data_IF_862720233037
#
_entry.id   IF_862720233037
#
_cell.length_a   1.000
_cell.length_b   1.000
_cell.length_c   1.000
_cell.angle_alpha   90.00
_cell.angle_beta   90.00
_cell.angle_gamma   90.00
#
_symmetry.space_group_name_H-M   'P 1'
#
loop_
_entity.id
_entity.type
_entity.pdbx_description
1 polymer ?
#
# COMPACT_ATOMS: atom_id res chain seq x y z
N UNK A 1 -12.92 34.34 -5.62
CA UNK A 1 -11.83 33.80 -5.74
C UNK A 1 -12.55 32.25 -5.12
N UNK A 2 -12.25 31.12 -5.63
CA UNK A 2 -12.93 30.22 -4.55
C UNK A 2 -12.48 29.64 -3.49
N UNK A 3 -10.74 29.53 -3.55
CA UNK A 3 -9.75 28.94 -2.81
C UNK A 3 -9.31 30.17 -1.93
N UNK A 4 -8.97 31.60 -2.73
CA UNK A 4 -8.24 32.64 -1.56
C UNK A 4 -8.51 33.01 -0.49
N UNK A 5 -8.51 33.51 0.32
CA UNK A 5 -8.60 33.81 1.46
C UNK A 5 -9.08 35.37 1.39
N UNK A 6 -8.51 35.65 0.59
CA UNK A 6 -8.37 37.27 0.71
C UNK A 6 -9.85 37.97 -0.11
N UNK A 7 -10.26 36.53 -1.26
CA UNK A 7 -11.11 37.06 -1.69
C UNK A 7 -12.63 35.75 -0.92
N UNK A 8 -12.44 36.02 0.13
CA UNK A 8 -13.74 35.37 1.00
C UNK A 8 -13.67 33.38 0.50
N UNK A 9 -12.39 32.70 -0.23
CA UNK A 9 -12.14 31.17 -0.39
C UNK A 9 -11.84 30.82 0.47
N UNK A 10 -12.09 29.75 0.59
CA UNK A 10 -11.39 28.52 1.60
C UNK A 10 -10.27 27.69 1.06
N UNK A 11 -9.05 27.61 1.34
CA UNK A 11 -8.01 26.71 0.48
C UNK A 11 -8.11 24.83 1.38
N UNK A 12 -9.31 25.05 2.75
CA UNK A 12 -9.73 23.70 2.77
C UNK A 12 -10.74 23.53 1.63
N UNK A 13 -11.81 23.74 1.68
CA UNK A 13 -12.40 23.27 0.37
C UNK A 13 -11.53 22.42 -1.07
N UNK A 14 -10.56 23.50 -0.80
CA UNK A 14 -9.54 22.67 -2.51
C UNK A 14 -9.45 21.08 -1.96
N UNK A 15 -8.88 20.92 -0.53
CA UNK A 15 -8.46 19.99 0.19
C UNK A 15 -9.84 18.80 0.33
N UNK A 16 -10.61 19.18 0.48
CA UNK A 16 -12.04 18.23 0.81
C UNK A 16 -11.70 17.48 -0.79
N UNK A 17 -12.02 18.36 -1.72
CA UNK A 17 -12.11 18.34 -3.36
C UNK A 17 -10.96 17.07 -3.58
N UNK A 18 -9.57 17.67 -3.31
CA UNK A 18 -8.81 16.90 -4.00
C UNK A 18 -8.63 15.58 -3.29
N UNK A 19 -8.53 15.18 -1.99
CA UNK A 19 -8.88 13.97 -1.05
C UNK A 19 -10.03 12.78 -1.62
N UNK A 20 -11.25 13.56 -1.63
CA UNK A 20 -12.27 13.08 -1.75
C UNK A 20 -12.26 12.53 -3.51
N UNK A 21 -11.42 13.03 -4.42
CA UNK A 21 -10.76 12.11 -5.91
C UNK A 21 -9.34 11.22 -5.05
N UNK A 22 -8.48 11.24 -4.90
CA UNK A 22 -7.40 11.13 -3.83
C UNK A 22 -6.77 9.77 -3.64
N UNK A 23 -8.11 9.92 -2.57
CA UNK A 23 -8.36 8.49 -1.89
C UNK A 23 -8.77 7.36 -2.85
N UNK A 24 -9.69 7.47 -3.32
CA UNK A 24 -10.46 6.43 -4.13
C UNK A 24 -9.12 6.29 -5.19
N UNK A 25 -8.62 7.47 -5.77
CA UNK A 25 -7.46 6.87 -6.83
C UNK A 25 -6.68 6.16 -6.42
N UNK A 26 -6.03 5.95 -5.03
CA UNK A 26 -5.08 5.03 -4.43
C UNK A 26 -5.63 3.44 -4.53
N UNK A 27 -7.04 3.31 -4.47
CA UNK A 27 -7.19 1.97 -5.01
C UNK A 27 -7.01 1.49 -5.93
N UNK A 28 -7.97 2.66 -6.80
CA UNK A 28 -7.82 2.29 -8.40
C UNK A 28 -6.88 1.53 -8.54
N UNK A 29 -5.57 2.45 -8.24
CA UNK A 29 -4.17 1.69 -8.54
C UNK A 29 -3.91 0.33 -7.99
N UNK A 30 -4.14 0.18 -6.86
CA UNK A 30 -3.78 -1.22 -6.08
C UNK A 30 -4.99 -2.36 -6.66
N UNK A 31 -5.93 -2.45 -6.62
CA UNK A 31 -7.33 -3.24 -7.08
C UNK A 31 -6.37 -3.86 -8.28
N UNK A 32 -6.33 -3.66 -9.65
CA UNK A 32 -5.75 -4.46 -10.53
C UNK A 32 -4.83 -5.33 -9.90
N UNK A 33 -3.96 -4.95 -9.28
CA UNK A 33 -2.65 -5.77 -8.35
C UNK A 33 -3.19 -6.59 -7.13
N UNK A 34 -4.52 -6.18 -6.85
CA UNK A 34 -4.94 -7.58 -5.85
C UNK A 34 -5.07 -8.79 -6.37
N UNK A 35 -6.25 -8.04 -8.00
CA UNK A 35 -6.68 -9.08 -8.96
C UNK A 35 -5.53 -10.19 -9.55
N UNK A 36 -4.12 -9.26 -9.99
CA UNK A 36 -2.89 -10.37 -10.24
C UNK A 36 -2.40 -11.26 -9.13
N UNK A 37 -2.33 -10.96 -7.89
CA UNK A 37 -1.91 -11.80 -6.96
C UNK A 37 -2.70 -12.56 -6.80
N UNK A 38 -4.33 -12.62 -6.62
CA UNK A 38 -5.00 -13.66 -6.65
C UNK A 38 -5.10 -14.63 -7.42
N UNK A 39 -4.70 -14.51 -8.89
CA UNK A 39 -5.05 -15.05 -10.26
C UNK A 39 -3.74 -15.78 -9.88
N UNK A 40 -2.68 -15.18 -9.62
CA UNK A 40 -1.56 -16.31 -9.74
C UNK A 40 -1.67 -17.27 -8.43
N UNK A 41 -1.94 -16.94 -7.41
CA UNK A 41 -2.63 -17.41 -6.40
C UNK A 41 -3.24 -18.47 -6.25
N UNK A 42 -4.19 -18.52 -6.93
CA UNK A 42 -5.34 -19.45 -7.60
C UNK A 42 -4.55 -20.61 -8.55
N UNK A 43 -3.64 -20.52 -9.41
CA UNK A 43 -3.54 -21.19 -10.25
C UNK A 43 -2.06 -21.61 -9.50
N UNK A 44 -1.85 -21.10 -9.06
CA UNK A 44 -0.20 -22.23 -7.80
C UNK A 44 -1.00 -22.80 -7.26
N UNK A 45 -2.41 -23.15 -6.60
CA UNK A 45 -2.74 -23.57 -5.60
C UNK A 45 -3.08 -25.06 -6.14
N UNK A 46 -3.53 -24.80 -7.17
CA UNK A 46 -3.88 -26.37 -8.29
C UNK A 46 -5.45 -26.98 -7.49
N UNK A 47 -6.24 -25.96 -7.07
CA UNK A 47 -7.50 -26.35 -6.59
C UNK A 47 -8.50 -26.01 -7.71
N UNK A 48 -9.88 -26.88 -7.55
CA UNK A 48 -10.45 -26.63 -9.00
C UNK A 48 -11.10 -25.22 -8.48
N UNK A 49 -11.29 -24.59 -7.51
CA UNK A 49 -11.56 -23.15 -7.01
C UNK A 49 -11.08 -22.38 -5.95
N UNK A 50 -10.97 -21.20 -6.48
CA UNK A 50 -10.12 -19.92 -5.53
C UNK A 50 -10.71 -19.73 -3.60
N UNK A 51 -9.92 -20.21 -2.69
CA UNK A 51 -10.01 -20.52 -1.95
C UNK A 51 -10.70 -19.21 -1.29
N UNK A 52 -12.03 -19.34 -0.83
CA UNK A 52 -12.69 -18.31 -0.24
C UNK A 52 -13.22 -16.99 -1.48
N UNK A 53 -13.97 -17.78 -2.54
CA UNK A 53 -13.83 -16.67 -3.61
C UNK A 53 -15.28 -15.73 -3.16
N UNK A 54 -16.07 -15.82 -2.41
CA UNK A 54 -16.66 -14.99 -1.78
C UNK A 54 -16.36 -13.90 -1.04
N UNK A 55 -15.61 -14.27 -0.42
CA UNK A 55 -14.74 -13.50 0.45
C UNK A 55 -13.93 -12.60 0.05
N UNK A 56 -13.21 -12.77 -0.99
CA UNK A 56 -12.26 -11.85 -2.41
C UNK A 56 -13.24 -11.43 -2.53
N UNK A 57 -14.20 -11.63 -3.25
CA UNK A 57 -15.13 -10.84 -3.84
C UNK A 57 -15.94 -9.46 -2.81
N UNK A 58 -16.52 -10.17 -1.89
CA UNK A 58 -16.98 -8.89 -1.14
C UNK A 58 -15.76 -7.98 -0.17
N UNK A 59 -14.85 -8.25 -0.31
CA UNK A 59 -13.44 -7.80 0.80
C UNK A 59 -13.42 -6.99 -0.63
N UNK A 60 -13.23 -6.97 -2.04
CA UNK A 60 -13.14 -5.68 -3.14
C UNK A 60 -14.17 -4.97 -3.21
N UNK A 61 -15.28 -5.35 -3.19
CA UNK A 61 -16.33 -4.57 -3.26
C UNK A 61 -16.77 -3.46 -1.67
N UNK A 62 -15.99 -4.24 -0.55
CA UNK A 62 -15.92 -3.50 0.34
C UNK A 62 -14.88 -2.38 0.39
N UNK A 63 -13.80 -2.82 0.15
CA UNK A 63 -12.57 -1.49 -0.16
C UNK A 63 -13.20 -0.58 -1.05
N UNK A 64 -13.46 -0.74 -2.44
CA UNK A 64 -14.28 0.17 -3.40
C UNK A 64 -15.25 1.20 -2.44
N UNK A 65 -16.01 0.39 -2.14
CA UNK A 65 -17.36 1.42 -0.95
C UNK A 65 -17.11 2.41 0.10
N UNK A 66 -15.85 1.20 0.81
CA UNK A 66 -14.93 2.10 2.10
C UNK A 66 -14.12 3.53 1.35
N UNK A 67 -13.82 2.88 0.56
CA UNK A 67 -12.11 3.56 -0.05
C UNK A 67 -12.90 5.45 -0.43
N UNK A 68 -14.49 4.90 -1.04
CA UNK A 68 -14.87 6.51 -1.37
C UNK A 68 -15.43 7.43 -0.37
N UNK A 69 -15.10 6.96 0.79
CA UNK A 69 -15.19 7.29 2.30
C UNK A 69 -15.14 7.91 3.33
N UNK A 70 -13.37 7.75 2.95
CA UNK A 70 -12.70 7.73 4.11
C UNK A 70 -11.40 8.55 4.05
N UNK A 71 -11.55 10.03 2.83
CA UNK A 71 -11.03 10.77 2.27
C UNK A 71 -10.35 11.76 3.73
N UNK A 72 -11.23 12.10 4.66
CA UNK A 72 -10.79 12.86 5.42
C UNK A 72 -10.07 12.77 6.36
N UNK A 73 -9.33 11.11 6.15
CA UNK A 73 -8.15 10.93 7.11
C UNK A 73 -6.98 11.57 6.76
N UNK A 74 -7.08 12.53 5.05
CA UNK A 74 -5.91 12.89 4.81
C UNK A 74 -5.92 14.63 5.47
N UNK A 75 -6.75 14.73 6.29
CA UNK A 75 -6.70 16.46 6.81
C UNK A 75 -7.14 15.99 8.04
N UNK A 76 -6.54 15.40 8.76
CA UNK A 76 -6.72 15.38 10.18
C UNK A 76 -6.64 16.31 11.29
N UNK A 77 -4.99 17.04 10.95
CA UNK A 77 -4.56 18.48 11.02
C UNK A 77 -5.11 19.83 10.76
N UNK A 78 -6.26 19.26 10.07
CA UNK A 78 -6.58 20.71 9.61
C UNK A 78 -7.73 21.14 10.46
N UNK A 79 -8.20 21.10 11.41
CA UNK A 79 -9.26 21.48 12.55
C UNK A 79 -10.05 20.74 12.27
N UNK A 80 -10.68 19.56 11.59
CA UNK A 80 -11.65 19.07 12.44
C UNK A 80 -12.67 18.74 13.43
N UNK A 81 -13.64 18.83 13.24
CA UNK A 81 -14.32 18.79 14.65
C UNK A 81 -13.98 17.26 15.20
N UNK A 82 -13.99 16.82 16.46
CA UNK A 82 -13.64 15.63 17.38
C UNK A 82 -14.65 14.96 16.52
N UNK A 83 -15.81 14.44 16.42
CA UNK A 83 -16.78 13.46 16.06
C UNK A 83 -16.35 12.70 14.40
N UNK A 84 -16.27 14.21 13.75
CA UNK A 84 -15.93 13.52 12.09
C UNK A 84 -14.56 13.26 12.25
N UNK A 85 -13.49 13.92 13.33
CA UNK A 85 -12.31 12.74 13.27
C UNK A 85 -12.21 11.41 13.58
N UNK A 86 -12.74 10.95 14.44
CA UNK A 86 -13.11 9.91 15.03
C UNK A 86 -13.81 9.20 13.96
N UNK A 87 -14.97 9.76 13.13
CA UNK A 87 -15.82 8.94 12.36
C UNK A 87 -14.40 8.33 11.20
N UNK A 88 -14.24 9.46 10.56
CA UNK A 88 -13.47 9.17 9.49
C UNK A 88 -12.16 8.08 9.82
N UNK A 89 -11.49 8.12 11.37
CA UNK A 89 -10.43 7.15 11.79
C UNK A 89 -11.11 5.49 11.76
N UNK A 90 -12.13 5.47 12.51
CA UNK A 90 -13.09 4.63 12.76
C UNK A 90 -13.01 3.62 11.20
N UNK A 91 -13.54 4.67 10.02
CA UNK A 91 -13.97 4.12 8.94
C UNK A 91 -12.77 3.79 8.23
N UNK A 92 -11.87 4.71 8.38
CA UNK A 92 -10.28 4.03 7.58
C UNK A 92 -9.82 2.59 8.29
N UNK A 93 -9.77 2.38 9.28
CA UNK A 93 -9.17 1.13 10.10
C UNK A 93 -10.50 -0.09 9.86
N UNK A 94 -11.56 0.27 9.33
CA UNK A 94 -12.59 -0.79 9.38
C UNK A 94 -11.97 -1.47 7.95
N UNK A 95 -11.57 -0.45 7.02
CA UNK A 95 -10.70 -1.04 5.52
C UNK A 95 -9.58 -2.10 6.19
N UNK A 96 -9.26 -2.19 6.38
CA UNK A 96 -7.73 -3.35 7.48
C UNK A 96 -8.61 -4.70 7.16
N UNK A 97 -9.93 -4.57 7.72
CA UNK A 97 -10.80 -6.31 7.52
C UNK A 97 -10.53 -6.45 6.10
N UNK A 98 -11.43 -6.20 5.09
CA UNK A 98 -11.49 -6.84 3.83
C UNK A 98 -9.72 -7.27 3.27
N UNK A 99 -9.05 -6.26 3.38
CA UNK A 99 -7.46 -6.11 3.28
C UNK A 99 -6.73 -7.66 3.89
N UNK A 100 -7.20 -7.40 4.76
CA UNK A 100 -6.69 -8.86 5.80
C UNK A 100 -7.36 -10.27 5.40
N UNK A 101 -8.92 -10.39 4.86
CA UNK A 101 -9.63 -11.24 4.24
C UNK A 101 -8.83 -11.46 2.91
N UNK A 102 -8.09 -10.58 2.56
CA UNK A 102 -7.75 -11.03 1.10
C UNK A 102 -5.74 -11.68 1.26
N UNK A 103 -5.81 -11.07 2.52
CA UNK A 103 -3.52 -11.33 2.51
C UNK A 103 -4.42 -12.97 3.11
N UNK A 104 -5.13 -13.46 4.44
CA UNK A 104 -5.33 -14.51 4.56
C UNK A 104 -5.31 -15.49 3.63
N UNK A 105 -6.79 -15.19 2.53
CA UNK A 105 -6.92 -16.11 1.59
C UNK A 105 -5.62 -16.65 0.88
N UNK A 106 -4.74 -15.52 0.79
CA UNK A 106 -3.26 -15.42 -0.53
C UNK A 106 -2.78 -16.62 0.20
N UNK A 107 -2.51 -16.51 1.45
CA UNK A 107 -1.05 -16.96 2.22
C UNK A 107 -1.69 -18.41 2.55
N UNK A 108 -3.24 -18.95 2.51
CA UNK A 108 -3.60 -19.94 2.96
C UNK A 108 -3.53 -20.67 1.34
N UNK A 109 -3.77 -20.11 -0.26
CA UNK A 109 -3.63 -20.72 -1.50
C UNK A 109 -2.35 -21.64 -1.46
N UNK A 110 -1.12 -19.88 -1.14
CA UNK A 110 0.07 -20.60 -1.23
C UNK A 110 0.33 -21.81 -0.61
N UNK A 111 0.00 -21.41 0.98
CA UNK A 111 0.91 -22.91 1.98
C UNK A 111 -0.14 -24.35 1.44
N UNK A 112 -1.51 -24.14 0.76
CA UNK A 112 -1.20 -25.39 -0.13
C UNK A 112 -1.30 -25.83 -1.55
N UNK A 113 -0.26 -25.02 -2.00
CA UNK A 113 0.04 -24.76 -3.13
C UNK A 113 1.20 -26.29 -3.42
N UNK A 114 1.01 -26.79 -4.46
CA UNK A 114 2.47 -27.87 -5.19
C UNK A 114 3.51 -26.61 -5.70
N UNK A 115 3.67 -26.03 -5.49
CA UNK A 115 4.80 -24.96 -6.24
C UNK A 115 5.71 -25.17 -5.73
N UNK A 116 7.60 -25.30 -6.48
CA UNK A 116 8.34 -25.59 -5.83
C UNK A 116 8.54 -24.43 -5.81
N UNK A 117 10.00 -24.04 -4.61
CA UNK A 117 10.69 -23.11 -3.71
C UNK A 117 11.54 -22.63 -4.85
N UNK A 118 11.77 -22.95 -5.84
CA UNK A 118 12.64 -22.57 -6.80
C UNK A 118 11.86 -21.54 -7.87
N UNK A 119 10.49 -21.44 -7.79
CA UNK A 119 10.25 -20.76 -8.62
C UNK A 119 10.22 -18.77 -8.36
N UNK A 120 10.59 -18.78 -9.67
CA UNK A 120 10.43 -17.09 -9.07
C UNK A 120 9.33 -16.53 -8.94
N UNK A 121 8.22 -17.09 -9.48
CA UNK A 121 7.19 -16.15 -8.75
C UNK A 121 6.17 -16.22 -7.47
N UNK A 122 6.76 -17.55 -6.89
CA UNK A 122 6.40 -17.79 -5.67
C UNK A 122 7.38 -16.49 -4.82
N UNK A 123 8.52 -15.79 -4.93
CA UNK A 123 9.30 -15.25 -4.33
C UNK A 123 8.50 -13.68 -3.94
N UNK A 124 8.10 -13.33 -5.84
CA UNK A 124 7.33 -12.42 -5.77
C UNK A 124 6.60 -11.97 -5.03
N UNK A 125 5.86 -13.42 -5.29
CA UNK A 125 4.16 -13.01 -4.34
C UNK A 125 4.15 -12.80 -2.75
N UNK A 126 5.33 -13.79 -2.45
CA UNK A 126 5.74 -13.86 -0.99
C UNK A 126 6.05 -12.54 -0.27
N UNK A 127 7.05 -11.57 -1.45
CA UNK A 127 7.75 -10.12 -1.09
C UNK A 127 6.15 -9.27 -1.18
N UNK A 128 5.35 -9.37 -1.81
CA UNK A 128 3.88 -8.51 -1.81
C UNK A 128 3.35 -8.71 -0.90
N UNK A 129 3.35 -9.80 -0.26
CA UNK A 129 2.49 -10.69 0.93
C UNK A 129 3.18 -9.78 2.49
N UNK A 130 4.10 -10.17 2.51
CA UNK A 130 5.20 -9.43 3.28
C UNK A 130 5.19 -7.90 3.83
N UNK A 131 5.66 -7.68 2.31
CA UNK A 131 5.82 -5.83 2.31
C UNK A 131 4.41 -4.96 2.38
N UNK A 132 3.42 -5.54 1.95
CA UNK A 132 2.16 -4.58 1.49
C UNK A 132 1.83 -5.20 3.32
N UNK A 133 2.19 -6.22 3.60
CA UNK A 133 1.21 -6.38 5.58
C UNK A 133 2.32 -5.20 6.21
N UNK A 134 3.29 -4.88 6.07
CA UNK A 134 4.01 -3.99 6.53
C UNK A 134 3.35 -2.57 6.42
N UNK A 135 3.39 -2.22 4.81
CA UNK A 135 2.61 -1.19 4.68
C UNK A 135 1.09 -0.83 5.36
N UNK A 136 0.74 -1.87 5.34
CA UNK A 136 -0.70 -2.38 5.57
C UNK A 136 -0.99 -2.05 7.17
N UNK A 137 0.02 -2.10 8.14
CA UNK A 137 -0.43 -2.29 9.65
C UNK A 137 0.32 -1.17 10.20
N UNK A 138 1.23 -0.56 9.31
CA UNK A 138 1.85 1.68 9.48
C UNK A 138 0.29 2.23 9.27
N UNK A 139 -0.25 1.71 7.82
CA UNK A 139 -1.43 2.39 7.78
C UNK A 139 -3.00 2.69 8.25
N UNK A 140 -2.42 1.34 9.05
CA UNK A 140 -3.84 1.55 10.76
C UNK A 140 -3.30 2.39 11.47
N UNK A 141 -1.99 2.48 11.67
CA UNK A 141 -1.34 3.20 12.55
C UNK A 141 -1.50 4.86 12.47
N UNK A 142 -1.43 5.36 11.11
CA UNK A 142 -2.15 6.26 10.14
C UNK A 142 -3.15 6.63 10.38
N UNK A 143 -4.20 5.77 10.27
CA UNK A 143 -5.87 5.84 10.61
C UNK A 143 -6.72 6.25 11.53
N UNK A 144 -5.16 6.04 13.17
CA UNK A 144 -5.79 6.72 13.93
C UNK A 144 -5.30 8.38 13.90
N UNK A 145 -6.64 9.35 14.30
CA UNK A 145 -6.09 10.51 14.15
C UNK A 145 -5.31 11.22 15.08
N UNK A 146 -5.46 10.90 16.37
CA UNK A 146 -4.83 10.77 17.68
C UNK A 146 -2.86 10.87 17.46
N UNK A 147 -2.91 9.67 16.88
CA UNK A 147 -0.82 9.57 16.21
C UNK A 147 -0.93 10.22 14.78
N UNK A 148 -1.82 10.65 14.27
CA UNK A 148 -1.59 11.66 13.21
C UNK A 148 -1.06 12.90 13.38
N UNK A 149 -1.64 13.25 14.36
CA UNK A 149 -1.69 14.19 14.91
C UNK A 149 0.26 14.82 15.28
N UNK A 150 0.55 13.82 15.16
CA UNK A 150 2.31 13.68 15.78
C UNK A 150 3.40 13.42 14.09
N UNK A 151 2.44 12.44 13.54
CA UNK A 151 3.49 11.31 12.43
C UNK A 151 2.41 12.16 11.19
N UNK A 152 1.69 13.34 11.06
CA UNK A 152 1.18 13.77 9.67
C UNK A 152 2.25 14.70 9.39
N UNK A 153 2.48 14.45 7.82
CA UNK A 153 3.78 15.32 7.21
C UNK A 153 4.89 15.15 7.20
N UNK A 154 5.16 14.11 8.36
CA UNK A 154 6.62 12.85 8.76
C UNK A 154 6.79 12.04 7.61
N UNK A 155 8.17 11.96 7.34
CA UNK A 155 8.71 10.27 6.70
C UNK A 155 7.75 9.52 7.05
N UNK A 156 6.97 9.20 8.01
CA UNK A 156 6.37 8.17 8.38
C UNK A 156 5.51 7.99 7.76
N UNK A 157 4.79 8.98 6.57
CA UNK A 157 3.44 9.06 5.95
C UNK A 157 4.42 8.17 5.18
N UNK A 158 5.29 8.98 4.23
CA UNK A 158 5.91 9.01 3.03
C UNK A 158 6.56 7.35 3.26
N UNK A 159 6.97 6.73 4.40
CA UNK A 159 7.22 4.89 4.53
C UNK A 159 5.93 4.25 4.27
N UNK A 160 5.13 4.65 5.05
CA UNK A 160 3.33 3.57 4.73
C UNK A 160 3.07 4.12 3.28
N UNK A 161 3.39 5.27 2.65
CA UNK A 161 2.82 4.90 1.20
C UNK A 161 3.59 4.28 0.36
N UNK A 162 4.98 4.57 0.66
CA UNK A 162 5.88 3.43 -0.55
C UNK A 162 5.61 2.00 -0.23
N UNK A 163 5.47 1.62 1.00
CA UNK A 163 5.50 0.35 0.91
C UNK A 163 4.35 -0.39 0.41
N UNK A 164 2.83 0.51 0.51
CA UNK A 164 1.36 0.31 -0.28
C UNK A 164 1.38 0.64 -1.01
N UNK A 165 1.65 1.25 -1.75
CA UNK A 165 1.54 1.81 -3.34
C UNK A 165 2.52 2.26 -4.22
N UNK A 166 3.76 2.47 -3.87
CA UNK A 166 5.05 2.02 -4.59
C UNK A 166 5.02 0.82 -5.19
N UNK A 167 5.38 0.28 -3.81
CA UNK A 167 5.90 -1.63 -4.26
C UNK A 167 4.83 -2.23 -4.36
N UNK A 168 3.10 -2.53 -3.74
CA UNK A 168 2.17 -3.13 -4.02
C UNK A 168 1.94 -2.97 -5.54
N UNK A 169 2.06 -1.14 -6.19
CA UNK A 169 1.21 -1.44 -7.44
C UNK A 169 2.96 -2.45 -8.63
N UNK A 170 4.14 -1.61 -8.09
CA UNK A 170 5.37 -2.38 -8.85
C UNK A 170 5.47 -3.84 -9.05
N UNK A 171 5.74 -4.65 -7.51
CA UNK A 171 5.59 -6.02 -7.45
C UNK A 171 4.24 -6.40 -8.40
N UNK A 172 2.84 -6.07 -8.09
CA UNK A 172 2.36 -6.40 -8.94
C UNK A 172 2.31 -6.65 -10.40
N UNK A 173 2.99 -5.48 -11.08
CA UNK A 173 3.41 -5.30 -12.44
C UNK A 173 4.43 -6.31 -12.53
N UNK A 174 5.31 -6.73 -12.11
CA UNK A 174 6.64 -7.48 -11.91
C UNK A 174 6.00 -9.13 -12.08
N UNK A 175 4.92 -9.28 -11.16
CA UNK A 175 4.24 -10.45 -11.35
C UNK A 175 3.40 -10.67 -12.87
N UNK A 176 2.61 -9.40 -12.80
CA UNK A 176 2.33 -9.95 -14.23
C UNK A 176 3.10 -9.96 -15.47
N UNK A 177 3.89 -9.51 -15.07
CA UNK A 177 5.14 -9.57 -16.55
C UNK A 177 5.28 -11.01 -16.62
N UNK A 178 5.93 -11.32 -15.22
CA UNK A 178 6.62 -12.75 -15.36
C UNK A 178 6.01 -14.10 -15.45
N UNK A 179 4.49 -13.11 -15.23
CA UNK A 179 3.64 -15.38 -15.26
C UNK A 179 3.23 -14.98 -16.50
N UNK A 180 2.61 -13.24 -17.15
CA UNK A 180 1.95 -13.71 -18.99
C UNK A 180 2.73 -13.78 -19.85
N UNK A 181 3.91 -13.45 -19.43
CA UNK A 181 5.36 -13.34 -20.40
C UNK A 181 5.38 -14.65 -21.16
N UNK A 182 6.13 -15.66 -20.84
CA UNK A 182 5.54 -17.06 -21.56
C UNK A 182 4.96 -16.96 -22.41
N UNK A 183 2.94 -17.03 -21.97
CA UNK A 183 2.22 -16.73 -23.00
C UNK A 183 2.04 -15.83 -23.95
N UNK A 184 2.51 -14.83 -23.57
CA UNK A 184 2.83 -13.41 -25.05
C UNK A 184 3.41 -13.92 -25.55
N UNK A 185 5.12 -14.30 -25.27
CA UNK A 185 6.00 -14.51 -26.26
C UNK A 185 6.71 -15.66 -26.49
N UNK A 186 6.15 -16.49 -25.71
CA UNK A 186 6.34 -18.28 -26.18
C UNK A 186 7.63 -18.66 -25.80
N UNK A 187 8.40 -17.60 -24.51
CA UNK A 187 9.75 -17.94 -24.49
C UNK A 187 9.71 -17.80 -22.65
N UNK A 188 10.81 -18.35 -22.07
CA UNK A 188 10.87 -18.27 -20.94
C UNK A 188 11.94 -17.14 -20.39
N UNK A 189 11.79 -16.77 -19.14
CA UNK A 189 12.61 -15.90 -18.55
C UNK A 189 13.28 -16.46 -17.48
N UNK A 190 14.80 -16.27 -17.82
CA UNK A 190 15.82 -16.98 -16.93
C UNK A 190 15.13 -16.67 -14.96
N UNK A 191 15.35 -17.91 -14.85
CA UNK A 191 14.90 -18.08 -13.83
C UNK A 191 15.78 -17.39 -12.10
N UNK A 192 17.16 -17.82 -12.33
CA UNK A 192 18.10 -17.34 -11.85
C UNK A 192 18.14 -15.83 -11.81
N UNK A 193 18.17 -14.94 -12.95
CA UNK A 193 18.24 -13.34 -13.04
C UNK A 193 16.42 -13.08 -11.85
N UNK A 194 15.86 -13.83 -12.67
CA UNK A 194 14.45 -13.22 -11.34
C UNK A 194 14.36 -13.36 -10.23
N UNK A 195 14.88 -14.61 -9.46
CA UNK A 195 15.00 -14.37 -8.30
C UNK A 195 16.17 -13.31 -7.59
N UNK A 196 17.34 -13.23 -8.26
CA UNK A 196 18.45 -12.24 -8.25
C UNK A 196 17.59 -10.77 -7.83
N UNK A 197 16.81 -10.51 -8.63
CA UNK A 197 16.20 -9.12 -9.07
C UNK A 197 15.02 -8.91 -8.01
N UNK A 198 14.64 -10.34 -7.28
CA UNK A 198 13.73 -10.30 -6.09
C UNK A 198 14.46 -9.82 -4.92
N UNK A 199 15.37 -10.37 -4.83
CA UNK A 199 16.33 -10.65 -3.47
C UNK A 199 16.70 -9.05 -3.49
N UNK A 200 17.40 -8.38 -4.68
CA UNK A 200 18.53 -7.07 -4.66
C UNK A 200 17.09 -5.85 -4.59
N UNK A 201 15.61 -6.17 -4.97
CA UNK A 201 14.66 -5.36 -4.99
C UNK A 201 14.01 -4.95 -3.97
N UNK A 202 13.78 -6.33 -3.35
CA UNK A 202 13.54 -6.73 -1.40
C UNK A 202 14.43 -5.58 -0.28
N UNK A 203 16.14 -5.73 -1.09
CA UNK A 203 17.17 -5.10 -0.07
C UNK A 203 17.19 -4.17 -0.15
N UNK A 204 17.04 -3.43 -1.65
CA UNK A 204 17.47 -1.55 -1.72
C UNK A 204 15.89 -1.27 -1.56
N UNK A 205 14.70 -1.63 -2.00
CA UNK A 205 13.61 -0.90 -1.23
C UNK A 205 13.61 -0.98 0.45
N UNK A 206 13.69 -1.99 1.35
CA UNK A 206 13.63 -2.30 2.66
C UNK A 206 14.98 -1.04 3.07
N UNK A 207 16.08 -1.17 2.28
CA UNK A 207 16.75 -0.11 3.39
C UNK A 207 16.68 1.76 2.42
N UNK A 208 15.75 1.47 1.73
CA UNK A 208 15.20 2.85 1.45
C UNK A 208 13.96 3.85 2.07
N UNK A 209 13.40 2.68 2.26
CA UNK A 209 12.26 3.21 3.27
C UNK A 209 11.40 2.78 4.22
N UNK A 210 12.30 1.64 5.01
CA UNK A 210 12.42 0.75 5.91
C UNK A 210 12.53 2.08 7.29
N UNK A 211 13.72 2.68 7.17
CA UNK A 211 14.57 3.31 7.94
C UNK A 211 13.50 4.91 7.98
N UNK A 212 12.96 5.40 6.92
CA UNK A 212 11.84 6.23 7.17
C UNK A 212 10.73 6.34 8.05
N UNK A 213 10.44 5.07 8.32
CA UNK A 213 9.40 5.22 9.85
C UNK A 213 9.98 5.87 10.85
N UNK A 214 11.27 5.29 11.06
CA UNK A 214 12.19 5.69 12.30
C UNK A 214 12.40 7.54 12.94
N UNK A 215 12.68 7.69 11.08
CA UNK A 215 13.02 9.11 11.00
C UNK A 215 11.60 10.69 10.78
N UNK A 216 10.21 9.28 10.23
CA UNK A 216 8.92 9.92 10.72
C UNK A 216 8.66 9.93 12.18
N UNK A 217 8.71 8.76 13.13
CA UNK A 217 8.58 8.94 14.51
C UNK A 217 9.73 10.17 15.18
N UNK A 218 10.68 10.62 15.01
CA UNK A 218 11.50 11.34 15.13
C UNK A 218 10.99 13.05 15.06
N UNK A 219 9.71 13.23 14.19
CA UNK A 219 9.23 14.30 13.40
C UNK A 219 10.38 14.81 12.28
N UNK A 220 10.86 14.28 11.34
CA UNK A 220 11.38 14.64 10.13
C UNK A 220 10.36 14.99 9.23
N UNK A 221 10.21 16.27 8.65
CA UNK A 221 9.01 16.32 8.20
C UNK A 221 9.26 15.96 6.27
N UNK A 222 8.21 16.19 6.01
CA UNK A 222 8.36 15.89 4.13
C UNK A 222 8.38 17.15 3.33
N UNK A 223 9.46 17.11 2.56
CA UNK A 223 9.36 18.13 1.30
C UNK A 223 10.27 19.29 2.04
N UNK A 224 10.82 19.05 2.72
CA UNK A 224 12.44 19.72 2.80
C UNK A 224 13.72 19.10 2.40
N UNK A 225 15.06 20.30 2.08
CA UNK A 225 16.10 19.71 1.15
C UNK A 225 16.96 19.90 2.34
N UNK A 226 16.38 20.83 3.42
CA UNK A 226 17.73 20.52 4.30
C UNK A 226 16.83 19.87 5.91
N UNK A 227 17.84 19.51 6.77
CA UNK A 227 17.35 18.90 8.01
C UNK A 227 18.72 18.95 9.17
N UNK A 228 18.12 18.80 9.76
CA UNK A 228 19.68 19.28 11.47
C UNK A 228 20.56 17.84 11.16
N UNK A 229 21.88 18.62 11.21
CA UNK A 229 23.18 17.59 11.15
C UNK A 229 22.82 16.13 11.21
N UNK A 230 22.24 16.02 13.20
CA UNK A 230 22.34 14.73 12.87
C UNK A 230 21.57 13.46 12.35
N UNK A 231 20.65 14.24 10.75
CA UNK A 231 20.02 13.29 10.00
C UNK A 231 21.10 13.59 8.72
N UNK A 232 22.06 14.34 8.79
CA UNK A 232 22.69 14.02 7.28
C UNK A 232 23.10 12.60 6.56
N UNK A 233 23.43 12.06 7.64
CA UNK A 233 23.87 10.40 7.52
C UNK A 233 22.63 9.63 6.32
N UNK A 234 21.52 10.14 6.40
CA UNK A 234 20.07 9.74 5.96
C UNK A 234 20.80 9.80 4.44
N UNK A 235 21.25 10.94 3.90
CA UNK A 235 21.86 11.21 2.25
C UNK A 235 22.67 10.34 2.19
N UNK A 236 24.00 9.82 2.82
CA UNK A 236 24.97 9.00 1.99
C UNK A 236 23.84 7.11 2.17
N UNK A 237 23.43 6.87 3.00
CA UNK A 237 22.45 5.50 3.20
C UNK A 237 21.89 5.04 1.39
#
# INVERSE_FOLDING_TARGET
AFFDPLGGGDPILFQHMFWFFGHPEVYVLILPGFGMISHVCSNLGCSYDTFGFYGLLFAMFSIVCLGSVVWGHHMFTVGLDVKTAVFFSSVTMIIGVPTGIKVFSWLYMILNSRVSLREPVFWWILSFIVLFTIGGVTGIILSACVLDNILHDTWFVVAHFHYVMSLGSYISIIVFFVWWWPVITGVSLNKYLLQCHCIVSNVGFNLCFFPMHYFGVCGLPRRVCVYESGYAWINIL
#
